data_IF_713041551646
#
_entry.id   IF_713041551646
#
_cell.length_a   1.000
_cell.length_b   1.000
_cell.length_c   1.000
_cell.angle_alpha   90.00
_cell.angle_beta   90.00
_cell.angle_gamma   90.00
#
_symmetry.space_group_name_H-M   'P 1'
#
loop_
_entity.id
_entity.type
_entity.pdbx_description
1 polymer ?
#
# COMPACT_ATOMS: atom_id res chain seq x y z
N UNK A 1 -43.13 13.20 -46.83
CA UNK A 1 -44.42 11.86 -46.25
C UNK A 1 -43.45 11.20 -45.64
N UNK A 2 -43.33 11.17 -44.29
CA UNK A 2 -42.86 10.64 -42.82
C UNK A 2 -41.32 10.62 -43.24
N UNK A 3 -40.32 11.45 -42.31
CA UNK A 3 -40.18 10.91 -40.74
C UNK A 3 -38.69 9.90 -40.58
N UNK A 4 -38.06 10.56 -39.90
CA UNK A 4 -37.51 10.56 -38.69
C UNK A 4 -35.97 11.05 -38.67
N UNK A 5 -35.60 12.63 -38.11
CA UNK A 5 -34.27 13.38 -37.57
C UNK A 5 -34.79 13.08 -36.11
N UNK A 6 -33.79 13.28 -35.57
CA UNK A 6 -33.66 13.50 -34.20
C UNK A 6 -31.76 13.87 -33.97
N UNK A 7 -31.98 15.21 -34.23
CA UNK A 7 -30.51 16.31 -33.43
C UNK A 7 -30.92 16.96 -32.52
N UNK A 8 -29.60 16.99 -31.42
CA UNK A 8 -29.04 17.35 -30.50
C UNK A 8 -29.35 19.20 -29.75
N UNK A 9 -28.82 18.88 -28.97
CA UNK A 9 -28.59 20.66 -28.17
C UNK A 9 -29.83 20.89 -26.77
N UNK A 10 -29.42 21.22 -25.16
CA UNK A 10 -28.47 21.63 -24.84
C UNK A 10 -29.12 22.34 -23.75
N UNK A 11 -28.27 22.41 -22.69
CA UNK A 11 -28.65 22.97 -21.45
C UNK A 11 -28.64 23.94 -21.17
N UNK A 12 -29.57 25.34 -21.05
CA UNK A 12 -29.66 26.62 -20.39
C UNK A 12 -29.90 26.89 -18.80
N UNK A 13 -29.43 27.19 -18.17
CA UNK A 13 -30.15 27.92 -16.81
C UNK A 13 -31.15 29.43 -16.74
N UNK A 14 -31.88 29.14 -15.91
CA UNK A 14 -32.44 30.36 -15.14
C UNK A 14 -33.83 30.29 -15.75
N UNK A 15 -34.66 29.76 -14.12
CA UNK A 15 -35.30 30.96 -13.70
C UNK A 15 -35.97 30.24 -12.35
N UNK A 16 -35.99 30.76 -11.18
CA UNK A 16 -36.52 30.55 -10.05
C UNK A 16 -37.69 31.78 -9.93
N UNK A 17 -38.89 30.94 -9.99
CA UNK A 17 -40.31 31.46 -9.62
C UNK A 17 -40.99 31.26 -8.44
N UNK A 18 -40.86 31.65 -7.18
CA UNK A 18 -41.55 31.33 -5.79
C UNK A 18 -43.11 31.13 -5.97
N UNK A 19 -43.45 30.30 -5.46
CA UNK A 19 -45.27 30.32 -5.78
C UNK A 19 -45.68 30.16 -3.92
N UNK A 20 -45.91 31.26 -3.52
CA UNK A 20 -46.80 31.63 -1.99
C UNK A 20 -47.57 30.58 -2.21
N UNK A 21 -47.83 29.63 -1.69
CA UNK A 21 -49.04 28.71 -1.28
C UNK A 21 -49.92 29.16 -0.04
N UNK A 22 -50.59 30.00 0.13
CA UNK A 22 -51.66 30.35 1.11
C UNK A 22 -52.17 29.01 1.69
N UNK A 23 -51.85 28.59 2.83
CA UNK A 23 -52.51 27.50 3.40
C UNK A 23 -54.45 27.95 3.94
N UNK A 24 -55.37 27.56 3.47
CA UNK A 24 -56.70 27.56 3.93
C UNK A 24 -56.82 26.77 5.08
N UNK A 25 -56.87 27.21 6.19
CA UNK A 25 -57.27 26.70 7.46
C UNK A 25 -58.59 25.91 7.46
N UNK A 26 -58.69 24.78 7.03
CA UNK A 26 -59.99 23.76 7.18
C UNK A 26 -59.65 22.67 8.37
N UNK A 27 -60.20 23.21 8.95
CA UNK A 27 -60.40 21.52 10.57
C UNK A 27 -60.11 20.19 10.47
N UNK A 28 -58.85 19.93 10.11
CA UNK A 28 -58.57 18.19 10.34
C UNK A 28 -58.82 18.21 12.01
N UNK A 29 -60.03 17.25 12.69
CA UNK A 29 -60.28 16.32 13.57
C UNK A 29 -58.61 16.05 14.29
N UNK A 30 -58.71 16.47 15.43
CA UNK A 30 -57.69 15.95 16.65
C UNK A 30 -58.05 14.30 16.83
N UNK A 31 -57.19 13.54 16.79
CA UNK A 31 -57.71 12.29 16.30
C UNK A 31 -56.81 11.26 15.93
N UNK A 32 -54.92 11.69 15.94
CA UNK A 32 -53.94 10.82 15.52
C UNK A 32 -53.52 10.12 16.66
N UNK A 33 -53.63 8.81 16.25
CA UNK A 33 -53.70 7.66 16.91
C UNK A 33 -52.25 7.22 18.09
N UNK A 34 -52.37 7.58 19.11
CA UNK A 34 -51.22 7.21 20.37
C UNK A 34 -50.72 5.97 19.60
N UNK A 35 -51.75 4.79 19.12
CA UNK A 35 -51.10 3.62 18.87
C UNK A 35 -50.39 3.77 17.97
N UNK A 36 -50.19 4.25 17.07
CA UNK A 36 -49.62 4.39 15.39
C UNK A 36 -47.77 4.89 16.11
N UNK A 37 -47.90 5.67 17.05
CA UNK A 37 -46.55 6.14 17.69
C UNK A 37 -46.25 5.37 18.40
N UNK A 38 -46.21 4.31 19.02
CA UNK A 38 -45.82 3.67 20.02
C UNK A 38 -45.36 2.03 18.94
N UNK A 39 -46.44 1.56 18.32
CA UNK A 39 -46.08 0.93 17.24
C UNK A 39 -44.90 0.91 16.04
N UNK A 40 -44.80 2.16 15.87
CA UNK A 40 -43.33 2.57 15.09
C UNK A 40 -42.20 3.08 16.02
N UNK A 41 -42.65 3.09 17.66
CA UNK A 41 -41.11 3.69 18.61
C UNK A 41 -40.72 1.54 19.30
N UNK A 42 -41.90 0.65 18.23
CA UNK A 42 -41.49 -0.98 19.25
C UNK A 42 -40.62 -1.11 17.63
N UNK A 43 -41.25 -0.84 16.57
CA UNK A 43 -40.61 -1.40 15.41
C UNK A 43 -39.07 -0.50 15.37
N UNK A 44 -38.48 0.40 15.84
CA UNK A 44 -37.29 1.13 15.61
C UNK A 44 -36.33 0.34 16.83
N UNK A 45 -36.90 0.47 17.82
CA UNK A 45 -36.17 -0.42 19.05
C UNK A 45 -35.97 -1.91 18.82
N UNK A 46 -37.17 -2.88 18.11
CA UNK A 46 -36.77 -3.97 17.08
C UNK A 46 -35.23 -3.98 16.09
N UNK A 47 -35.83 -2.60 15.09
CA UNK A 47 -34.45 -2.47 14.16
C UNK A 47 -33.20 -2.49 14.74
N UNK A 48 -32.91 -1.67 15.83
CA UNK A 48 -32.41 -0.99 16.52
C UNK A 48 -31.32 -2.66 17.21
N UNK A 49 -31.87 -3.47 17.93
CA UNK A 49 -31.79 -4.91 18.62
C UNK A 49 -31.27 -5.59 17.12
N UNK A 50 -31.66 -5.30 16.29
CA UNK A 50 -31.42 -6.41 15.21
C UNK A 50 -30.26 -5.61 14.90
N UNK A 51 -30.05 -5.01 14.50
CA UNK A 51 -28.47 -3.53 14.14
C UNK A 51 -27.45 -4.52 14.78
N UNK A 52 -27.82 -4.05 16.24
CA UNK A 52 -26.59 -4.42 17.26
C UNK A 52 -26.28 -5.90 17.26
N UNK A 53 -27.03 -7.12 16.98
CA UNK A 53 -27.45 -8.15 17.28
C UNK A 53 -26.66 -8.33 15.90
N UNK A 54 -26.94 -7.96 15.01
CA UNK A 54 -26.00 -7.97 13.77
C UNK A 54 -23.97 -7.30 13.90
N UNK A 55 -24.15 -6.12 14.42
CA UNK A 55 -23.03 -5.88 14.61
C UNK A 55 -22.03 -6.95 15.78
N UNK A 56 -22.51 -7.09 16.47
CA UNK A 56 -21.98 -8.17 17.15
C UNK A 56 -21.78 -9.74 16.51
N UNK A 57 -22.96 -9.92 16.00
CA UNK A 57 -22.37 -11.02 15.59
C UNK A 57 -21.14 -10.88 14.49
N UNK A 58 -21.22 -9.76 13.66
CA UNK A 58 -19.64 -9.70 13.04
C UNK A 58 -18.58 -9.31 13.31
N UNK A 59 -18.95 -8.74 14.56
CA UNK A 59 -17.67 -8.50 15.30
C UNK A 59 -17.20 -10.19 15.91
N UNK A 60 -18.20 -10.58 16.35
CA UNK A 60 -17.35 -12.29 16.90
C UNK A 60 -17.08 -12.81 15.60
N UNK A 61 -17.53 -13.08 14.19
CA UNK A 61 -16.97 -13.83 13.37
C UNK A 61 -15.65 -12.99 12.77
N UNK A 62 -15.42 -11.93 13.09
CA UNK A 62 -14.53 -10.95 12.46
C UNK A 62 -12.98 -11.14 13.93
N UNK A 63 -13.85 -11.44 14.78
CA UNK A 63 -12.72 -12.03 16.43
C UNK A 63 -12.16 -13.53 15.91
N UNK A 64 -13.37 -14.20 15.42
CA UNK A 64 -13.27 -15.58 15.18
C UNK A 64 -11.91 -15.94 13.83
N UNK A 65 -11.80 -15.06 12.92
CA UNK A 65 -11.02 -14.94 11.53
C UNK A 65 -10.00 -14.27 12.11
N UNK A 66 -9.63 -13.62 12.83
CA UNK A 66 -8.25 -13.52 13.65
C UNK A 66 -7.59 -15.04 14.34
N UNK A 67 -8.12 -16.40 13.43
CA UNK A 67 -6.86 -17.21 13.60
C UNK A 67 -5.36 -16.58 13.46
N UNK A 68 -5.03 -17.04 14.45
CA UNK A 68 -3.54 -16.62 14.41
C UNK A 68 -2.49 -17.13 12.99
N UNK A 69 -2.50 -16.66 12.17
CA UNK A 69 -1.39 -17.17 11.48
C UNK A 69 0.14 -17.28 12.33
N UNK A 70 0.47 -18.99 12.35
CA UNK A 70 1.36 -18.84 12.96
C UNK A 70 2.43 -18.81 11.79
N UNK A 71 3.09 -17.36 12.16
CA UNK A 71 4.37 -17.27 11.03
C UNK A 71 5.25 -18.85 10.87
N UNK A 72 5.64 -19.15 9.66
CA UNK A 72 6.51 -20.50 9.66
C UNK A 72 8.20 -20.56 10.66
N UNK A 73 8.04 -19.57 11.62
CA UNK A 73 8.57 -20.10 12.82
C UNK A 73 7.56 -20.05 14.05
N UNK A 74 8.06 -20.53 14.85
CA UNK A 74 7.67 -21.00 16.12
C UNK A 74 7.80 -19.29 16.71
N UNK A 75 6.39 -19.01 16.88
CA UNK A 75 7.08 -17.34 17.55
C UNK A 75 7.00 -17.74 19.29
N UNK A 76 8.11 -17.32 19.45
CA UNK A 76 9.22 -17.15 20.34
C UNK A 76 8.76 -15.57 20.90
N UNK A 77 8.06 -15.50 22.13
CA UNK A 77 7.59 -14.33 22.73
C UNK A 77 8.82 -13.58 22.85
N UNK A 78 9.70 -14.26 23.89
CA UNK A 78 11.09 -13.79 23.96
C UNK A 78 12.21 -13.40 22.76
N UNK A 79 12.03 -13.61 21.79
CA UNK A 79 13.33 -13.71 20.84
C UNK A 79 12.51 -12.27 20.12
N UNK A 80 13.89 -11.64 20.55
CA UNK A 80 13.79 -9.93 20.12
C UNK A 80 13.83 -10.14 18.02
N UNK A 81 13.15 -9.18 17.86
CA UNK A 81 13.02 -8.86 16.65
C UNK A 81 12.95 -7.70 15.77
N UNK A 82 13.86 -7.16 14.73
CA UNK A 82 14.10 -6.26 14.71
C UNK A 82 14.40 -6.23 12.37
N UNK A 83 13.54 -4.83 11.98
CA UNK A 83 12.97 -4.71 10.60
C UNK A 83 13.11 -3.93 10.37
N UNK A 84 13.95 -3.74 9.21
CA UNK A 84 14.00 -2.34 8.05
C UNK A 84 12.67 -2.09 7.54
N UNK A 85 11.97 -0.85 7.31
CA UNK A 85 10.79 -0.66 6.24
C UNK A 85 11.16 1.01 5.99
N UNK A 86 10.27 0.68 5.04
CA UNK A 86 10.03 2.24 4.07
C UNK A 86 8.96 3.27 4.96
N UNK A 87 9.37 4.08 5.23
CA UNK A 87 8.40 5.00 6.06
C UNK A 87 7.09 5.29 4.77
N UNK A 88 5.73 5.62 5.24
CA UNK A 88 4.89 5.81 5.19
C UNK A 88 5.07 7.23 4.39
N UNK A 89 5.35 7.85 5.60
CA UNK A 89 5.77 9.42 4.95
C UNK A 89 6.74 9.88 4.21
N UNK A 90 6.44 11.19 3.33
CA UNK A 90 7.33 11.32 2.45
C UNK A 90 9.23 12.69 2.87
N UNK A 91 10.16 12.28 3.11
CA UNK A 91 10.35 13.38 3.36
C UNK A 91 10.54 14.87 2.66
N UNK A 92 10.42 14.61 1.17
CA UNK A 92 10.93 16.48 0.40
C UNK A 92 11.04 16.19 -0.98
N UNK A 93 10.72 16.98 -1.62
CA UNK A 93 11.21 17.37 -2.84
C UNK A 93 12.41 17.61 -3.43
N UNK A 94 13.29 17.01 -4.19
CA UNK A 94 14.06 17.55 -4.84
C UNK A 94 13.79 18.22 -5.87
N UNK A 95 14.93 19.15 -6.55
CA UNK A 95 14.95 19.79 -7.89
C UNK A 95 14.48 18.77 -8.77
N UNK A 96 15.42 17.59 -8.87
CA UNK A 96 14.46 16.81 -9.56
C UNK A 96 13.75 16.32 -9.26
N UNK A 97 12.77 16.38 -8.80
CA UNK A 97 11.13 15.69 -8.39
C UNK A 97 11.74 14.54 -7.69
N UNK A 98 12.25 13.93 -6.56
CA UNK A 98 12.11 12.85 -5.88
C UNK A 98 10.95 12.84 -4.05
N UNK A 99 10.37 12.18 -4.41
CA UNK A 99 9.87 11.47 -3.08
C UNK A 99 11.09 10.53 -2.28
N UNK A 100 12.08 11.17 -2.03
CA UNK A 100 12.68 10.15 -1.03
C UNK A 100 11.73 9.68 0.45
N UNK A 101 11.82 8.26 0.57
CA UNK A 101 11.27 8.00 1.65
C UNK A 101 12.20 7.99 2.56
N UNK A 102 12.03 7.68 4.05
CA UNK A 102 12.73 7.82 5.51
C UNK A 102 12.74 5.93 5.82
N UNK A 103 13.87 5.76 5.72
CA UNK A 103 14.39 4.47 6.62
C UNK A 103 13.51 4.38 7.92
N UNK A 104 12.61 3.49 8.13
CA UNK A 104 11.91 3.84 9.40
C UNK A 104 12.32 2.24 9.96
N UNK A 105 13.04 2.08 11.24
CA UNK A 105 13.41 0.93 12.01
C UNK A 105 12.02 0.16 12.92
N UNK A 106 11.54 -0.95 13.08
CA UNK A 106 10.79 -1.52 13.96
C UNK A 106 11.43 -2.50 14.06
N UNK A 107 11.10 -2.76 16.07
CA UNK A 107 11.34 -3.91 16.70
C UNK A 107 10.29 -4.53 17.59
N UNK A 108 10.31 -5.78 17.65
CA UNK A 108 9.36 -6.63 18.23
C UNK A 108 10.62 -6.82 20.28
N UNK A 109 9.99 -6.21 20.82
CA UNK A 109 11.66 -6.54 22.32
C UNK A 109 10.11 -6.50 23.59
N UNK A 110 10.06 -7.62 24.40
CA UNK A 110 9.14 -7.58 25.27
C UNK A 110 9.51 -6.35 26.68
N UNK A 111 10.59 -6.33 26.73
CA UNK A 111 11.44 -5.46 27.88
C UNK A 111 12.77 -5.07 27.41
N UNK A 112 12.83 -3.83 26.81
CA UNK A 112 13.89 -3.28 26.32
C UNK A 112 14.38 -2.57 27.16
N UNK A 113 16.10 -2.78 27.84
CA UNK A 113 16.91 -2.35 28.75
C UNK A 113 17.13 -0.84 28.68
N UNK A 114 17.74 -0.09 29.65
CA UNK A 114 18.15 1.28 29.44
C UNK A 114 19.45 1.16 28.56
N UNK A 115 20.44 0.15 28.99
CA UNK A 115 21.31 -0.40 27.84
C UNK A 115 21.29 -1.04 26.64
N UNK A 116 20.06 -0.78 26.33
CA UNK A 116 19.80 -1.66 24.41
C UNK A 116 19.76 -0.38 23.96
N UNK A 117 20.89 -1.00 22.44
CA UNK A 117 21.08 -0.31 21.81
C UNK A 117 20.70 -0.99 20.26
N UNK A 118 19.97 0.45 19.12
CA UNK A 118 20.25 -0.29 17.84
C UNK A 118 20.74 0.83 17.30
N UNK A 119 21.58 0.11 16.02
CA UNK A 119 22.38 0.52 15.11
C UNK A 119 21.82 0.29 13.63
N UNK A 120 22.47 1.27 13.02
CA UNK A 120 21.80 1.09 11.92
C UNK A 120 23.55 1.80 11.07
N UNK A 121 23.79 0.93 9.83
CA UNK A 121 24.73 0.75 8.98
C UNK A 121 24.31 0.69 7.28
N UNK A 122 25.57 1.09 6.25
CA UNK A 122 25.40 0.87 5.58
C UNK A 122 25.75 0.23 4.57
N UNK A 123 26.46 -0.96 5.15
CA UNK A 123 26.71 -2.29 4.72
C UNK A 123 26.71 -3.42 6.22
N UNK A 124 27.19 -4.90 5.93
CA UNK A 124 26.73 -5.95 6.82
C UNK A 124 28.12 -5.52 7.91
N UNK A 125 27.59 -5.02 9.05
CA UNK A 125 28.16 -5.12 10.71
C UNK A 125 29.13 -6.45 11.15
N UNK A 126 28.26 -7.55 10.37
CA UNK A 126 29.10 -8.89 10.94
C UNK A 126 30.23 -9.22 10.13
N UNK A 127 30.30 -8.53 8.86
CA UNK A 127 31.69 -8.57 8.05
C UNK A 127 32.29 -7.67 8.36
N UNK A 128 31.99 -6.38 9.07
CA UNK A 128 32.74 -5.27 8.72
C UNK A 128 32.38 -4.78 10.53
N UNK A 129 33.20 -4.99 10.95
CA UNK A 129 32.72 -4.71 12.89
C UNK A 129 33.18 -3.74 12.84
N UNK A 130 34.42 -3.41 12.23
CA UNK A 130 34.79 -1.82 13.33
C UNK A 130 34.53 -0.79 11.96
N UNK A 131 32.98 -0.94 11.13
CA UNK A 131 32.24 0.17 10.91
C UNK A 131 31.70 0.64 11.78
N UNK A 132 31.67 2.21 11.75
CA UNK A 132 30.54 3.04 12.33
C UNK A 132 29.29 3.08 12.14
N UNK A 133 28.59 3.12 13.01
CA UNK A 133 26.71 3.08 12.15
C UNK A 133 26.60 4.71 11.99
N UNK A 134 25.73 4.78 11.02
CA UNK A 134 24.89 5.50 10.48
C UNK A 134 23.87 6.15 11.93
N UNK A 135 23.52 5.32 12.27
CA UNK A 135 22.35 5.82 13.60
C UNK A 135 22.35 4.96 14.62
N UNK A 136 22.39 5.40 15.73
CA UNK A 136 22.10 4.76 16.56
C UNK A 136 21.20 5.22 17.94
N UNK A 137 20.55 4.16 18.35
CA UNK A 137 18.87 4.78 18.99
C UNK A 137 19.00 3.92 19.99
N UNK A 138 18.51 4.26 21.43
CA UNK A 138 18.02 3.48 22.54
C UNK A 138 16.33 2.87 22.44
N UNK A 139 16.22 1.69 22.65
CA UNK A 139 14.53 1.38 21.91
C UNK A 139 13.74 1.89 23.12
N UNK A 140 14.47 1.78 24.35
CA UNK A 140 13.47 2.59 25.39
C UNK A 140 12.59 3.76 25.38
N UNK A 141 13.43 4.49 24.78
CA UNK A 141 13.00 6.02 24.36
C UNK A 141 11.98 5.65 23.56
N UNK A 142 11.22 4.88 22.87
CA UNK A 142 10.10 4.61 22.12
C UNK A 142 9.72 3.33 22.06
N UNK A 143 8.66 3.46 23.41
CA UNK A 143 8.12 2.28 23.81
C UNK A 143 6.93 1.22 22.64
N UNK A 144 7.09 2.32 21.60
CA UNK A 144 6.03 1.56 20.24
C UNK A 144 6.95 1.25 19.63
N UNK A 145 7.89 0.90 19.75
CA UNK A 145 8.50 -0.57 18.65
C UNK A 145 8.80 0.03 17.04
N UNK A 146 9.05 1.11 17.04
CA UNK A 146 9.24 2.28 15.58
C UNK A 146 10.12 3.33 15.98
N UNK A 147 11.01 3.66 15.22
CA UNK A 147 11.83 4.59 14.68
C UNK A 147 11.97 5.15 13.56
N UNK A 148 11.22 6.55 13.34
CA UNK A 148 11.93 7.19 11.96
C UNK A 148 12.90 7.95 11.67
N UNK A 149 13.80 7.28 10.74
CA UNK A 149 15.07 7.80 10.97
C UNK A 149 14.82 9.45 9.65
N UNK A 150 16.35 9.65 9.70
CA UNK A 150 16.38 11.05 8.42
C UNK A 150 17.32 10.47 7.29
N UNK A 151 17.23 8.94 7.52
CA UNK A 151 18.64 8.03 6.41
C UNK A 151 17.81 8.12 5.34
N UNK A 152 17.69 8.69 4.21
CA UNK A 152 16.78 8.69 2.91
C UNK A 152 17.19 7.31 2.05
N UNK A 153 16.48 6.41 1.55
CA UNK A 153 16.39 5.23 0.98
C UNK A 153 16.34 5.64 -0.97
N UNK A 154 17.57 4.92 -1.46
CA UNK A 154 17.22 5.01 -2.79
C UNK A 154 15.99 4.77 -3.45
N UNK A 155 15.46 5.21 -4.17
CA UNK A 155 14.83 5.04 -5.19
C UNK A 155 14.58 3.72 -6.15
N UNK A 156 16.06 3.89 -6.74
CA UNK A 156 16.05 2.49 -7.48
C UNK A 156 17.16 1.36 -6.88
N UNK A 157 16.75 0.50 -7.26
CA UNK A 157 17.18 -0.89 -7.17
C UNK A 157 18.33 -1.48 -8.26
N UNK A 158 18.54 -0.33 -9.46
CA UNK A 158 19.64 -0.33 -10.41
C UNK A 158 20.99 -1.32 -9.76
N UNK A 159 21.44 -1.25 -8.62
CA UNK A 159 22.63 -1.52 -8.08
C UNK A 159 22.90 -3.07 -7.54
N UNK A 160 21.37 -3.66 -7.31
CA UNK A 160 21.55 -4.59 -6.87
C UNK A 160 22.00 -6.13 -8.17
N UNK A 161 23.04 -6.99 -7.52
CA UNK A 161 23.63 -7.75 -8.03
C UNK A 161 22.76 -8.72 -8.29
N UNK A 162 22.10 -9.19 -8.98
CA UNK A 162 21.14 -10.56 -9.66
C UNK A 162 21.93 -11.86 -9.43
N UNK A 163 22.80 -11.95 -8.66
CA UNK A 163 23.41 -13.12 -8.43
C UNK A 163 22.90 -13.08 -6.48
N UNK A 164 22.82 -12.64 -5.46
CA UNK A 164 22.34 -12.52 -4.53
C UNK A 164 20.65 -13.27 -4.99
N UNK A 165 20.56 -14.35 -3.86
CA UNK A 165 19.30 -14.39 -3.22
C UNK A 165 18.48 -13.82 -2.79
N UNK A 166 19.64 -12.69 -1.67
CA UNK A 166 18.56 -12.07 -0.64
C UNK A 166 19.26 -11.29 -0.78
N UNK A 167 19.45 -9.58 -1.89
CA UNK A 167 19.40 -8.84 -1.59
C UNK A 167 19.05 -7.85 -0.58
N UNK A 168 20.23 -7.02 0.46
CA UNK A 168 19.89 -6.46 1.07
C UNK A 168 19.92 -5.19 0.26
N UNK A 169 19.23 -3.85 0.69
CA UNK A 169 19.23 -2.67 -0.25
C UNK A 169 19.73 -1.70 0.66
N UNK A 170 21.01 -2.09 0.91
CA UNK A 170 22.33 -0.88 1.44
C UNK A 170 21.87 -0.70 3.09
N UNK A 171 21.28 -1.29 3.70
CA UNK A 171 20.86 -1.03 5.47
C UNK A 171 21.00 -1.94 5.85
N UNK A 172 21.35 -2.25 7.11
CA UNK A 172 21.12 -2.73 8.14
C UNK A 172 21.60 -2.58 9.41
N UNK A 173 20.79 -3.27 9.97
CA UNK A 173 20.40 -2.88 11.41
C UNK A 173 20.60 -3.83 12.27
N UNK A 174 21.23 -3.54 13.54
CA UNK A 174 21.67 -4.39 14.44
C UNK A 174 20.90 -4.03 16.10
N UNK A 175 20.20 -4.87 17.01
CA UNK A 175 20.24 -5.11 18.34
C UNK A 175 20.98 -5.25 18.89
N UNK A 176 21.77 -4.84 19.73
CA UNK A 176 22.21 -4.56 20.87
C UNK A 176 21.51 -5.02 22.53
N UNK A 177 22.34 -6.57 23.42
CA UNK A 177 21.83 -5.66 24.38
C UNK A 177 22.26 -4.66 25.67
N UNK A 178 22.24 -4.71 26.55
CA UNK A 178 22.73 -3.55 27.90
C UNK A 178 24.04 -4.62 28.17
N UNK A 179 24.42 -6.00 27.73
CA UNK A 179 25.56 -6.25 27.61
C UNK A 179 26.33 -6.47 26.85
N UNK A 180 26.33 -5.71 25.59
CA UNK A 180 26.97 -4.99 24.13
C UNK A 180 26.72 -6.42 23.44
N UNK A 181 25.74 -7.36 23.28
CA UNK A 181 25.60 -8.95 22.84
C UNK A 181 24.68 -8.32 21.50
N UNK A 182 25.00 -8.81 20.29
CA UNK A 182 23.63 -8.81 18.97
C UNK A 182 22.87 -9.74 19.74
N UNK A 183 21.38 -9.33 19.92
CA UNK A 183 20.62 -10.21 19.49
C UNK A 183 19.50 -10.58 18.39
N UNK A 184 19.70 -9.55 17.86
CA UNK A 184 18.81 -9.63 16.33
C UNK A 184 19.59 -8.90 14.92
N UNK A 185 19.99 -9.08 14.23
CA UNK A 185 20.50 -8.38 13.18
C UNK A 185 19.70 -8.82 11.42
N UNK A 186 19.73 -7.45 11.12
CA UNK A 186 18.62 -7.77 9.85
C UNK A 186 19.41 -7.02 8.93
N UNK A 187 18.36 -6.26 7.65
CA UNK A 187 18.94 -5.72 6.22
C UNK A 187 17.28 -4.99 5.90
N UNK A 188 17.62 -3.94 5.17
CA UNK A 188 16.49 -3.82 4.24
C UNK A 188 16.12 -4.78 2.96
N UNK A 189 15.73 -5.47 3.62
CA UNK A 189 15.22 -6.75 2.34
C UNK A 189 14.84 -6.36 1.29
N UNK A 190 14.86 -7.14 0.15
CA UNK A 190 14.25 -6.77 -1.09
C UNK A 190 13.73 -8.46 -1.33
N UNK A 191 12.49 -8.65 -2.06
CA UNK A 191 12.13 -10.09 -2.43
C UNK A 191 11.88 -10.49 -3.93
N UNK A 192 13.33 -10.18 -4.88
CA UNK A 192 13.08 -10.14 -6.21
C UNK A 192 12.87 -12.14 -6.56
N UNK A 193 13.03 -13.14 -5.10
CA UNK A 193 13.16 -14.04 -5.73
C UNK A 193 11.84 -14.80 -4.25
N UNK A 194 11.24 -14.41 -4.22
CA UNK A 194 10.55 -15.11 -3.17
C UNK A 194 9.36 -16.35 -3.29
N UNK A 195 8.81 -16.27 -4.60
CA UNK A 195 8.27 -17.28 -5.12
C UNK A 195 9.38 -18.44 -5.30
N UNK A 196 10.21 -18.33 -5.95
CA UNK A 196 11.18 -19.25 -6.06
C UNK A 196 11.78 -20.23 -4.65
N UNK A 197 11.88 -19.24 -3.92
CA UNK A 197 12.76 -19.71 -2.61
C UNK A 197 11.61 -20.32 -1.64
N UNK A 198 10.09 -20.23 -1.79
CA UNK A 198 9.21 -20.87 -1.31
C UNK A 198 8.46 -21.80 -2.30
N UNK A 199 9.25 -22.33 -3.24
CA UNK A 199 8.64 -22.88 -4.29
C UNK A 199 7.96 -24.63 -3.81
N UNK A 200 9.20 -24.67 -2.88
CA UNK A 200 8.61 -26.26 -2.50
C UNK A 200 7.17 -26.18 -1.51
N UNK A 201 6.78 -25.17 -1.63
CA UNK A 201 5.22 -25.04 -0.45
C UNK A 201 4.21 -24.28 -1.52
N UNK A 202 4.55 -23.68 -2.55
CA UNK A 202 3.70 -23.35 -3.63
C UNK A 202 3.79 -23.89 -5.01
N UNK A 203 4.33 -24.65 -5.36
CA UNK A 203 4.51 -24.85 -7.21
C UNK A 203 3.61 -25.70 -7.20
N UNK A 204 3.02 -26.49 -6.50
CA UNK A 204 1.56 -27.88 -6.57
C UNK A 204 0.04 -26.76 -6.48
N UNK A 205 0.43 -25.26 -6.39
CA UNK A 205 -0.74 -24.47 -6.01
C UNK A 205 -0.92 -23.89 -7.27
N UNK A 206 -2.42 -23.32 -7.55
CA UNK A 206 -2.79 -22.58 -8.61
C UNK A 206 -2.90 -21.40 -8.46
N UNK A 207 -2.82 -20.16 -9.43
CA UNK A 207 -2.27 -18.81 -8.89
C UNK A 207 -3.41 -18.40 -8.44
N UNK A 208 -4.63 -18.67 -7.86
CA UNK A 208 -5.83 -18.37 -7.64
C UNK A 208 -5.56 -18.85 -5.93
N UNK A 209 -4.76 -19.68 -5.62
CA UNK A 209 -4.44 -20.61 -4.24
C UNK A 209 -3.34 -20.04 -3.88
N UNK A 210 -2.58 -19.21 -4.14
CA UNK A 210 -1.40 -17.88 -4.29
C UNK A 210 -1.80 -16.54 -3.63
N UNK A 211 -1.72 -16.34 -2.33
CA UNK A 211 -1.69 -15.25 -1.98
C UNK A 211 -0.32 -14.00 -2.55
N UNK A 212 -0.42 -13.63 -3.92
CA UNK A 212 0.26 -12.89 -4.81
C UNK A 212 0.42 -11.39 -4.79
N UNK A 213 1.21 -10.43 -3.75
CA UNK A 213 0.99 -9.08 -4.20
C UNK A 213 1.10 -8.47 -5.09
N UNK A 214 0.41 -7.49 -5.78
CA UNK A 214 0.27 -6.85 -7.07
C UNK A 214 -0.05 -5.14 -6.42
N UNK A 215 -0.10 -5.06 -7.99
CA UNK A 215 -0.45 -2.86 -7.18
C UNK A 215 -1.41 -2.58 -8.22
N UNK A 216 -2.34 -1.71 -7.99
CA UNK A 216 -3.56 -0.97 -8.25
C UNK A 216 -2.91 -0.06 -9.59
N UNK A 217 -3.40 0.15 -10.95
CA UNK A 217 -2.79 0.67 -12.29
C UNK A 217 -1.18 1.27 -12.19
N UNK A 218 -0.62 -0.30 -11.71
CA UNK A 218 0.35 -0.43 -11.94
C UNK A 218 1.57 0.69 -12.64
N UNK A 219 1.55 0.49 -14.22
CA UNK A 219 1.79 1.36 -15.31
C UNK A 219 2.04 2.43 -14.51
N UNK A 220 0.77 3.08 -13.90
CA UNK A 220 0.84 5.33 -13.70
C UNK A 220 1.86 5.13 -12.58
N UNK A 221 3.24 4.94 -12.91
CA UNK A 221 4.05 5.28 -12.06
C UNK A 221 4.35 7.14 -12.38
N UNK A 222 4.71 7.92 -11.51
CA UNK A 222 6.06 9.04 -11.78
C UNK A 222 7.02 9.01 -10.50
N UNK A 223 8.10 9.05 -11.55
CA UNK A 223 9.46 10.26 -10.91
C UNK A 223 9.50 11.23 -11.14
N UNK A 224 9.03 12.13 -10.30
CA UNK A 224 9.29 13.60 -10.19
C UNK A 224 8.26 14.16 -11.22
N UNK A 225 6.87 13.97 -10.48
CA UNK A 225 5.95 15.47 -10.98
C UNK A 225 5.71 16.19 -9.88
N UNK A 226 6.25 17.59 -9.49
CA UNK A 226 5.39 18.63 -8.71
C UNK A 226 3.95 17.97 -8.89
N UNK A 227 3.58 17.73 -7.73
CA UNK A 227 2.02 17.97 -7.68
C UNK A 227 0.99 18.88 -8.06
N UNK A 228 0.81 18.86 -9.37
CA UNK A 228 -0.38 19.77 -10.20
C UNK A 228 -1.33 19.28 -9.59
N UNK A 229 -2.52 19.64 -9.69
CA UNK A 229 -3.73 19.06 -8.69
C UNK A 229 -4.26 18.04 -9.61
N UNK A 230 -3.77 17.80 -11.36
CA UNK A 230 -4.35 16.91 -12.00
C UNK A 230 -3.49 15.78 -11.70
N UNK A 231 -1.96 16.09 -11.57
CA UNK A 231 -0.45 14.53 -11.47
C UNK A 231 -1.14 13.46 -10.26
N UNK A 232 -2.17 13.80 -9.16
CA UNK A 232 -2.18 13.13 -8.13
C UNK A 232 -3.30 12.40 -8.51
N UNK A 233 -4.19 12.73 -9.17
CA UNK A 233 -4.99 11.54 -10.19
C UNK A 233 -4.37 11.29 -11.23
N UNK A 234 -3.55 11.61 -12.05
CA UNK A 234 -2.89 10.54 -13.10
C UNK A 234 -1.98 9.38 -12.80
N UNK A 235 -1.16 9.78 -11.62
CA UNK A 235 -0.22 8.70 -11.03
C UNK A 235 -0.52 8.08 -9.39
N UNK A 236 -0.91 6.60 -9.89
CA UNK A 236 -1.00 5.54 -8.75
C UNK A 236 0.02 5.06 -8.02
N UNK A 237 1.13 5.04 -8.98
CA UNK A 237 2.60 4.83 -8.12
C UNK A 237 4.02 5.69 -7.99
N UNK A 238 4.90 5.44 -6.87
CA UNK A 238 5.89 5.85 -6.75
C UNK A 238 6.91 4.93 -8.05
N UNK A 239 6.90 3.98 -7.93
CA UNK A 239 7.80 3.01 -8.17
C UNK A 239 7.48 2.47 -9.32
N UNK A 240 8.79 2.89 -10.49
CA UNK A 240 8.51 1.56 -12.02
C UNK A 240 8.34 0.32 -11.26
N UNK A 241 7.51 -0.40 -12.48
CA UNK A 241 7.27 -2.01 -12.81
C UNK A 241 8.49 -2.90 -12.37
N UNK A 242 9.87 -2.22 -12.93
CA UNK A 242 11.45 -2.77 -12.46
C UNK A 242 11.31 -3.18 -10.84
N UNK A 243 11.12 -1.56 -10.24
CA UNK A 243 10.90 -1.67 -8.90
C UNK A 243 10.32 -2.30 -8.39
N UNK A 244 9.04 -2.21 -7.98
CA UNK A 244 7.98 -2.71 -8.04
C UNK A 244 8.28 -4.58 -8.28
N UNK A 245 8.49 -4.92 -8.89
CA UNK A 245 8.84 -6.76 -8.90
C UNK A 245 9.80 -7.02 -8.04
N UNK A 246 11.18 -6.55 -8.02
CA UNK A 246 12.36 -5.73 -7.06
C UNK A 246 11.57 -6.19 -5.62
N UNK A 247 10.75 -5.36 -5.58
CA UNK A 247 10.13 -5.23 -3.87
C UNK A 247 9.52 -6.53 -3.89
N UNK A 248 9.00 -7.11 -4.99
CA UNK A 248 8.21 -8.17 -4.48
C UNK A 248 7.01 -8.48 -5.36
N UNK A 249 6.62 -7.33 -5.88
CA UNK A 249 5.39 -7.50 -6.62
C UNK A 249 5.10 -8.18 -7.59
N UNK A 250 4.09 -9.68 -7.84
CA UNK A 250 4.04 -10.30 -9.40
C UNK A 250 2.73 -9.89 -10.16
N UNK A 251 1.72 -9.65 -9.51
CA UNK A 251 0.70 -9.02 -10.32
C UNK A 251 0.34 -7.77 -10.55
N UNK A 252 0.33 -7.03 -11.98
CA UNK A 252 0.38 -6.10 -12.16
C UNK A 252 -0.87 -5.58 -12.92
N UNK A 253 -2.00 -4.78 -12.52
CA UNK A 253 -2.98 -3.88 -13.32
C UNK A 253 -2.97 -2.37 -14.55
N UNK A 254 -2.65 -3.51 -15.40
CA UNK A 254 -2.07 -2.06 -16.59
C UNK A 254 -3.25 -2.18 -17.14
N UNK A 255 -3.62 -0.61 -17.29
CA UNK A 255 -4.50 -0.13 -17.99
C UNK A 255 -4.05 0.71 -19.26
N UNK A 256 -4.69 0.04 -20.66
CA UNK A 256 -3.91 0.71 -21.75
C UNK A 256 -4.98 1.41 -22.45
N UNK A 257 -4.62 2.72 -22.78
CA UNK A 257 -5.49 3.57 -23.81
C UNK A 257 -4.66 3.60 -25.28
N UNK A 258 -5.30 3.41 -26.69
CA UNK A 258 -4.98 3.56 -28.08
C UNK A 258 -5.08 5.19 -27.81
N UNK A 259 -4.40 5.17 -28.78
CA UNK A 259 -3.82 6.89 -29.51
C UNK A 259 -3.13 7.05 -30.58
N UNK A 260 -4.52 7.06 -31.24
CA UNK A 260 -3.94 7.18 -33.26
C UNK A 260 -3.34 8.41 -33.05
N UNK A 261 -3.10 9.46 -33.03
CA UNK A 261 -2.04 10.39 -33.37
C UNK A 261 -0.72 10.68 -33.14
N UNK A 262 -0.09 9.33 -32.06
CA UNK A 262 0.77 9.42 -31.51
C UNK A 262 1.67 7.90 -32.28
N UNK A 263 2.83 8.05 -32.02
CA UNK A 263 3.89 7.02 -32.49
C UNK A 263 3.92 5.72 -32.13
N UNK A 264 4.09 5.58 -30.73
CA UNK A 264 3.76 4.73 -30.02
C UNK A 264 2.49 3.65 -29.99
N UNK A 265 1.49 4.22 -30.09
CA UNK A 265 0.06 3.78 -30.40
C UNK A 265 -0.59 3.63 -29.16
N UNK A 266 0.11 2.92 -28.24
CA UNK A 266 -0.26 2.12 -26.93
C UNK A 266 0.02 2.92 -25.71
N UNK A 267 -0.23 3.35 -24.32
CA UNK A 267 -0.01 4.39 -23.20
C UNK A 267 -0.39 4.05 -22.42
N UNK A 268 0.00 3.24 -21.19
CA UNK A 268 -0.97 3.42 -19.87
C UNK A 268 -1.62 4.51 -19.40
N UNK A 269 -2.78 4.40 -18.63
CA UNK A 269 -3.72 4.74 -18.63
C UNK A 269 -3.97 4.54 -17.04
N UNK A 270 -4.32 5.97 -16.52
CA UNK A 270 -5.08 5.78 -15.34
C UNK A 270 -6.89 6.53 -15.56
N UNK A 271 -7.78 5.27 -15.71
CA UNK A 271 -9.05 5.77 -15.92
C UNK A 271 -8.63 6.52 -17.71
N UNK A 272 -9.42 7.69 -17.98
CA UNK A 272 -9.17 8.56 -19.09
C UNK A 272 -8.09 9.36 -18.95
N UNK A 273 -7.02 9.02 -17.59
CA UNK A 273 -5.76 9.92 -18.21
C UNK A 273 -4.49 9.21 -18.54
N UNK A 274 -4.11 10.11 -19.50
CA UNK A 274 -2.69 9.10 -20.70
C UNK A 274 -1.64 9.29 -19.74
N UNK A 275 -1.10 8.44 -19.38
CA UNK A 275 0.64 8.58 -18.43
C UNK A 275 1.32 8.92 -19.31
N UNK A 276 2.68 9.09 -18.98
CA UNK A 276 3.46 9.36 -20.41
C UNK A 276 4.89 8.38 -20.84
N UNK A 277 4.02 6.97 -19.87
CA UNK A 277 4.35 5.77 -20.12
C UNK A 277 4.00 4.64 -21.48
N UNK A 278 4.92 4.59 -22.10
CA UNK A 278 4.16 4.02 -23.32
C UNK A 278 4.11 2.36 -22.76
N UNK A 279 2.79 1.15 -22.75
CA UNK A 279 3.00 -0.04 -22.90
C UNK A 279 4.32 -0.57 -23.34
N UNK A 280 5.11 -0.35 -24.36
CA UNK A 280 6.27 -0.93 -24.47
C UNK A 280 7.01 -0.75 -23.25
N UNK A 281 7.37 0.64 -22.72
CA UNK A 281 8.58 0.60 -21.83
C UNK A 281 8.28 -0.09 -20.87
N UNK A 282 6.93 -0.37 -20.26
CA UNK A 282 6.39 -0.95 -19.49
C UNK A 282 6.94 -2.58 -19.43
N UNK A 283 6.54 -2.76 -20.32
CA UNK A 283 6.82 -4.47 -21.18
C UNK A 283 8.45 -4.32 -21.18
N UNK A 284 9.48 -3.69 -21.74
CA UNK A 284 10.51 -3.61 -21.28
C UNK A 284 10.79 -3.77 -20.26
N UNK A 285 10.72 -3.50 -19.47
CA UNK A 285 10.96 -3.18 -17.87
C UNK A 285 10.63 -4.83 -17.30
N UNK A 286 9.63 -5.41 -17.63
CA UNK A 286 9.20 -6.47 -16.99
C UNK A 286 10.66 -7.63 -17.79
N UNK A 287 10.68 -7.46 -18.95
CA UNK A 287 12.20 -7.93 -19.88
C UNK A 287 13.38 -8.15 -18.71
N UNK A 288 13.68 -6.68 -18.83
CA UNK A 288 15.01 -6.74 -18.22
C UNK A 288 14.95 -7.40 -16.51
N UNK A 289 13.52 -6.88 -16.18
CA UNK A 289 13.73 -8.06 -15.05
C UNK A 289 13.92 -9.64 -14.79
N UNK A 290 13.33 -10.10 -15.84
CA UNK A 290 13.18 -11.51 -16.23
C UNK A 290 14.81 -11.75 -16.83
N UNK A 291 15.40 -11.41 -17.66
CA UNK A 291 16.37 -11.28 -17.93
C UNK A 291 17.57 -11.62 -16.60
N UNK A 292 17.90 -10.19 -15.71
CA UNK A 292 18.37 -10.05 -14.93
C UNK A 292 18.83 -10.84 -13.99
N UNK A 293 17.17 -11.29 -13.26
CA UNK A 293 17.26 -12.50 -12.52
C UNK A 293 16.94 -13.65 -12.46
N UNK A 294 16.45 -14.25 -13.72
CA UNK A 294 16.32 -15.43 -14.50
C UNK A 294 14.85 -16.08 -13.16
N UNK A 295 14.36 -15.37 -13.26
CA UNK A 295 13.18 -15.83 -12.08
C UNK A 295 12.08 -16.10 -12.84
N UNK A 296 11.36 -16.97 -13.33
CA UNK A 296 10.62 -17.82 -13.68
C UNK A 296 9.15 -17.04 -12.59
N UNK A 297 7.74 -16.98 -12.65
CA UNK A 297 6.85 -16.90 -13.75
C UNK A 297 6.47 -15.83 -13.70
N UNK A 298 5.85 -15.22 -15.68
CA UNK A 298 4.75 -15.07 -16.26
C UNK A 298 4.14 -15.37 -16.75
N UNK A 299 3.33 -16.87 -16.93
CA UNK A 299 2.78 -17.52 -17.90
C UNK A 299 1.18 -16.87 -17.76
#
# INVERSE_FOLDING_TARGET
>A
MFHNSVSIIGYNEHEISYAEVTVNRTKLKKGICIGYLIFFAKMLRYSLIIIVFVVCVNLAFVSSFIDTFTDCHPYDPDRIQIFLTISSLYSFFTKNGLVQRWLEINWVAKNSSDGDIINVYNQDPIHNSSQKPLLTMYPKKYPSGYFRTSIKIPVEASFLNPQQKNPCMGYWATYFNDKGKIQASTCLKMHPFWMERISKYISHLRLDEIMIPGSHDSGSFSYNKKTIPYTRYKYSQELSIFNQMVYGLRYFDLRVGYYEKTYAKYFINHNFLKTDHTVKSVLDQVSRKMYSFHAHILH
#
